data_IF_974708539239
#
_entry.id   IF_974708539239
#
_cell.length_a   1.000
_cell.length_b   1.000
_cell.length_c   1.000
_cell.angle_alpha   90.00
_cell.angle_beta   90.00
_cell.angle_gamma   90.00
#
_symmetry.space_group_name_H-M   'P 1'
#
loop_
_entity.id
_entity.type
_entity.pdbx_description
1 polymer ?
#
# COMPACT_ATOMS: atom_id res chain seq x y z
N UNK A 1 -5.96 -15.64 -3.20
CA UNK A 1 -7.03 -14.53 -3.87
C UNK A 1 -6.55 -13.21 -3.74
N UNK A 2 -6.24 -12.69 -2.06
CA UNK A 2 -6.17 -11.03 -2.42
C UNK A 2 -4.35 -10.38 -3.06
N UNK A 3 -3.78 -11.50 -3.00
CA UNK A 3 -2.36 -11.18 -3.65
C UNK A 3 -2.38 -10.96 -5.05
N UNK A 4 -3.30 -12.39 -6.01
CA UNK A 4 -3.58 -12.39 -7.15
C UNK A 4 -4.45 -11.05 -7.83
N UNK A 5 -5.31 -10.60 -6.94
CA UNK A 5 -6.29 -9.66 -7.53
C UNK A 5 -5.38 -8.50 -7.38
N UNK A 6 -4.52 -7.96 -6.29
CA UNK A 6 -3.60 -6.79 -6.26
C UNK A 6 -2.46 -6.94 -7.37
N UNK A 7 -2.43 -8.22 -7.79
CA UNK A 7 -1.04 -8.39 -9.32
C UNK A 7 -2.21 -7.71 -10.58
N UNK A 8 -3.22 -7.70 -10.86
CA UNK A 8 -4.16 -7.78 -11.49
C UNK A 8 -4.13 -6.21 -11.66
N UNK A 9 -4.22 -5.69 -10.52
CA UNK A 9 -4.87 -4.13 -10.90
C UNK A 9 -3.60 -3.19 -11.75
N UNK A 10 -4.52 -2.34 -12.30
CA UNK A 10 -3.59 -1.40 -13.20
C UNK A 10 -2.68 -0.31 -12.70
N UNK A 11 -1.19 0.45 -13.20
CA UNK A 11 -0.59 0.97 -12.14
C UNK A 11 -1.89 2.59 -11.86
N UNK A 12 -2.52 2.62 -13.25
CA UNK A 12 -3.05 4.35 -12.35
C UNK A 12 -4.01 4.01 -11.20
N UNK A 13 -5.26 2.64 -11.04
CA UNK A 13 -5.26 2.29 -9.59
C UNK A 13 -4.56 2.53 -9.05
N UNK A 14 -3.04 1.52 -8.82
CA UNK A 14 -2.18 2.23 -8.04
C UNK A 14 -1.86 2.70 -7.61
N UNK A 15 -1.46 3.88 -8.54
CA UNK A 15 -1.12 5.72 -8.02
C UNK A 15 -2.17 6.46 -7.63
N UNK A 16 -3.68 5.81 -7.55
CA UNK A 16 -4.67 6.59 -6.96
C UNK A 16 -4.74 6.66 -5.51
N UNK A 17 -4.46 5.27 -5.46
CA UNK A 17 -4.56 4.69 -3.82
C UNK A 17 -2.93 5.36 -2.89
N UNK A 18 -2.03 5.48 -3.82
CA UNK A 18 -0.75 5.35 -3.10
C UNK A 18 -0.95 7.40 -2.95
N UNK A 19 -1.46 7.77 -3.93
CA UNK A 19 -1.35 8.73 -3.83
C UNK A 19 -2.45 9.94 -2.65
N UNK A 20 -3.65 8.95 -2.20
CA UNK A 20 -4.31 8.75 -1.56
C UNK A 20 -3.67 8.19 0.14
N UNK A 21 -3.30 7.96 0.55
CA UNK A 21 -3.02 7.12 1.71
C UNK A 21 -0.91 7.84 2.15
N UNK A 22 -0.44 7.86 1.05
CA UNK A 22 0.99 7.90 0.95
C UNK A 22 1.31 9.52 0.67
N UNK A 23 2.64 9.68 1.65
CA UNK A 23 3.14 11.61 1.01
C UNK A 23 3.45 11.58 -0.18
N UNK A 24 3.76 12.68 -0.84
CA UNK A 24 4.32 12.72 -2.20
C UNK A 24 5.94 11.92 -1.79
N UNK A 25 6.60 11.48 -2.79
CA UNK A 25 7.83 10.74 -3.11
C UNK A 25 7.59 8.97 -2.61
N UNK A 26 6.38 9.06 -2.03
CA UNK A 26 5.92 7.55 -1.45
C UNK A 26 6.18 6.37 -2.84
N UNK A 27 6.99 5.38 -2.63
CA UNK A 27 7.63 4.08 -3.58
C UNK A 27 6.96 3.03 -3.44
N UNK A 28 6.34 1.88 -4.20
CA UNK A 28 5.81 1.19 -4.62
C UNK A 28 6.87 0.10 -4.35
N UNK A 29 6.91 -0.80 -2.71
CA UNK A 29 7.88 -1.97 -2.74
C UNK A 29 7.11 -3.03 -3.39
N UNK A 30 8.13 -4.22 -4.02
CA UNK A 30 7.63 -5.95 -4.18
C UNK A 30 7.82 -6.30 -3.18
N UNK A 31 6.42 -7.44 -2.70
CA UNK A 31 6.53 -8.75 -1.78
C UNK A 31 7.19 -9.38 -2.77
N UNK A 32 8.28 -10.30 -1.88
CA UNK A 32 9.00 -11.14 -1.92
C UNK A 32 8.67 -11.86 -2.76
N UNK A 33 9.51 -12.01 -4.11
CA UNK A 33 9.06 -12.60 -4.91
C UNK A 33 7.98 -12.44 -5.97
N UNK A 34 7.56 -11.72 -5.79
CA UNK A 34 6.35 -10.65 -6.68
C UNK A 34 7.20 -9.89 -7.35
N UNK A 35 6.71 -9.77 -9.09
CA UNK A 35 7.29 -9.19 -10.35
C UNK A 35 6.82 -7.38 -10.29
N UNK A 36 5.64 -7.20 -9.74
CA UNK A 36 4.92 -6.03 -9.40
C UNK A 36 4.53 -5.50 -8.33
N UNK A 37 5.14 -4.27 -7.71
CA UNK A 37 5.24 -3.59 -6.98
C UNK A 37 3.66 -3.49 -6.31
N UNK A 38 3.59 -4.25 -5.10
CA UNK A 38 2.31 -4.07 -4.54
C UNK A 38 2.18 -3.82 -3.17
N UNK A 39 3.29 -3.15 -1.84
CA UNK A 39 3.45 -3.06 -1.12
C UNK A 39 3.84 -1.45 -0.76
N UNK A 40 3.30 -0.65 0.14
CA UNK A 40 3.67 0.46 0.84
C UNK A 40 4.44 0.76 2.28
N UNK A 41 5.01 1.62 2.37
CA UNK A 41 5.90 1.32 4.31
C UNK A 41 4.70 2.04 4.84
N UNK A 42 3.92 1.30 5.93
CA UNK A 42 3.34 2.21 6.68
C UNK A 42 4.12 3.51 7.29
N UNK A 43 5.03 3.81 7.62
CA UNK A 43 6.18 5.07 7.79
C UNK A 43 6.06 6.33 6.71
N UNK A 44 5.49 5.93 5.48
CA UNK A 44 5.51 7.27 4.47
C UNK A 44 4.13 7.29 4.50
N UNK A 45 2.94 6.76 5.10
CA UNK A 45 1.88 7.26 4.88
C UNK A 45 1.39 8.45 5.49
N UNK A 46 0.85 9.23 4.99
CA UNK A 46 0.07 10.73 5.86
C UNK A 46 -0.30 10.39 6.84
N UNK A 47 -0.52 10.86 7.93
CA UNK A 47 -0.57 10.97 9.85
C UNK A 47 -1.94 10.10 9.79
N UNK A 48 -3.01 10.91 9.12
CA UNK A 48 -4.55 10.19 9.50
C UNK A 48 -4.57 8.66 8.74
N UNK A 49 -4.00 8.45 7.45
CA UNK A 49 -4.20 6.88 6.72
C UNK A 49 -3.00 6.24 8.17
N UNK A 50 -1.70 6.60 8.57
CA UNK A 50 -0.84 6.01 9.31
C UNK A 50 -1.51 5.58 10.55
N UNK A 51 -2.06 6.33 11.11
CA UNK A 51 -3.56 5.84 12.48
C UNK A 51 -4.05 5.12 12.11
N UNK A 52 -4.71 5.33 10.81
CA UNK A 52 -5.64 4.39 10.74
C UNK A 52 -4.79 2.79 10.25
N UNK A 53 -3.56 3.07 9.81
CA UNK A 53 -3.16 1.84 9.52
C UNK A 53 -2.32 0.96 10.69
N UNK A 54 -1.95 1.37 11.52
CA UNK A 54 -1.29 1.32 12.54
C UNK A 54 -2.46 0.47 13.46
N UNK A 55 -3.54 1.18 13.73
CA UNK A 55 -4.69 0.87 14.10
C UNK A 55 -5.14 -0.67 14.32
N UNK A 56 -5.27 -1.01 12.57
CA UNK A 56 -5.69 -1.95 11.91
C UNK A 56 -4.66 -3.69 12.36
N UNK A 57 -3.41 -3.34 12.13
CA UNK A 57 -2.11 -3.50 12.24
C UNK A 57 -1.88 -4.40 13.71
N UNK A 58 -2.34 -3.88 14.40
CA UNK A 58 -2.73 -3.86 16.05
C UNK A 58 -3.84 -4.91 16.75
N UNK A 59 -5.08 -4.18 16.14
CA UNK A 59 -6.48 -5.12 16.40
C UNK A 59 -7.59 -5.65 15.68
N UNK A 60 -6.94 -6.16 13.95
CA UNK A 60 -7.76 -7.22 13.34
C UNK A 60 -6.41 -7.90 12.51
N UNK A 61 -5.23 -7.59 11.95
CA UNK A 61 -4.12 -8.76 12.00
C UNK A 61 -3.80 -9.50 12.84
#
# INVERSE_FOLDING_TARGET
MAKEELEGWTLERRTVIKDFVGRPGTVWLKYSGGERPTKICLGDFKPVARAWGEWVARNVA
#
